data_IF_628028130283
#
_entry.id   IF_628028130283
#
_cell.length_a   1.000
_cell.length_b   1.000
_cell.length_c   1.000
_cell.angle_alpha   90.00
_cell.angle_beta   90.00
_cell.angle_gamma   90.00
#
_symmetry.space_group_name_H-M   'P 1'
#
loop_
_entity.id
_entity.type
_entity.pdbx_description
1 polymer ?
#
# COMPACT_ATOMS: atom_id res chain seq x y z
N UNK A 1 34.31 -22.39 -5.19
CA UNK A 1 32.09 -22.49 -5.04
C UNK A 1 32.06 -20.74 -5.29
N UNK A 2 31.39 -20.16 -6.31
CA UNK A 2 30.65 -18.75 -6.03
C UNK A 2 30.09 -18.72 -5.21
N UNK A 3 30.39 -17.58 -4.32
CA UNK A 3 29.28 -17.82 -3.10
C UNK A 3 27.62 -17.25 -3.21
N UNK A 4 26.59 -17.83 -3.54
CA UNK A 4 25.68 -16.89 -3.75
C UNK A 4 25.13 -16.26 -2.51
N UNK A 5 24.59 -15.17 -3.01
CA UNK A 5 23.55 -14.29 -1.89
C UNK A 5 22.84 -15.36 -0.95
N UNK A 6 23.14 -14.27 0.38
CA UNK A 6 22.73 -15.00 1.06
C UNK A 6 20.88 -15.18 1.40
N UNK A 7 20.58 -15.96 1.87
CA UNK A 7 18.97 -16.40 1.60
C UNK A 7 18.76 -15.25 2.64
N UNK A 8 17.71 -14.86 2.20
CA UNK A 8 16.42 -13.76 3.21
C UNK A 8 14.99 -14.47 3.62
N UNK A 9 14.36 -13.58 4.31
CA UNK A 9 13.01 -14.06 4.96
C UNK A 9 12.05 -13.29 5.40
N UNK A 10 10.81 -13.29 4.82
CA UNK A 10 9.87 -12.25 5.36
C UNK A 10 8.91 -12.70 5.78
N UNK A 11 8.20 -12.51 7.33
CA UNK A 11 7.37 -12.41 7.91
C UNK A 11 5.95 -11.82 7.97
N UNK A 12 4.85 -12.01 7.43
CA UNK A 12 3.45 -11.02 7.10
C UNK A 12 2.46 -12.08 7.54
N UNK A 13 1.58 -11.48 8.49
CA UNK A 13 0.32 -12.22 9.18
C UNK A 13 0.71 -13.27 9.51
N UNK A 14 -0.03 -14.71 8.64
CA UNK A 14 0.46 -15.86 9.52
C UNK A 14 1.22 -16.75 8.00
N UNK A 15 2.00 -15.78 7.12
CA UNK A 15 2.88 -16.42 5.87
C UNK A 15 4.13 -16.09 6.54
N UNK A 16 5.29 -16.92 5.94
CA UNK A 16 6.76 -16.87 5.75
C UNK A 16 6.85 -17.24 4.50
N UNK A 17 7.73 -15.83 4.01
CA UNK A 17 8.05 -15.76 2.68
C UNK A 17 9.58 -16.12 2.76
N UNK A 18 10.05 -16.83 1.77
CA UNK A 18 11.68 -17.46 1.86
C UNK A 18 12.39 -16.95 1.04
N UNK A 19 13.69 -16.79 0.77
CA UNK A 19 14.06 -16.02 -0.57
C UNK A 19 15.38 -16.80 -0.64
N UNK A 20 15.51 -17.77 -1.51
CA UNK A 20 16.89 -18.96 -1.43
C UNK A 20 17.13 -18.57 -3.26
N UNK A 21 18.64 -18.45 -2.99
CA UNK A 21 19.47 -18.58 -4.22
C UNK A 21 20.10 -19.95 -4.50
N UNK A 22 19.95 -20.81 -5.83
CA UNK A 22 20.20 -22.10 -5.88
C UNK A 22 20.93 -21.90 -7.70
N UNK A 23 21.88 -22.89 -7.90
CA UNK A 23 22.57 -23.05 -9.20
C UNK A 23 22.19 -24.57 -9.17
N UNK A 24 21.99 -24.28 -11.06
CA UNK A 24 21.95 -26.23 -11.45
C UNK A 24 23.26 -25.79 -12.51
N UNK A 25 22.60 -27.10 -13.73
CA UNK A 25 23.05 -27.08 -14.94
C UNK A 25 22.88 -25.67 -15.60
N UNK A 26 21.52 -25.44 -15.60
CA UNK A 26 20.70 -24.30 -16.26
C UNK A 26 21.59 -22.82 -15.53
N UNK A 27 22.17 -22.34 -14.03
CA UNK A 27 22.28 -21.50 -14.28
C UNK A 27 22.19 -20.90 -12.74
N UNK A 28 21.90 -19.89 -12.24
CA UNK A 28 21.52 -19.43 -10.94
C UNK A 28 20.32 -19.23 -11.11
N UNK A 29 19.49 -19.49 -10.00
CA UNK A 29 17.99 -18.53 -9.26
C UNK A 29 17.74 -18.47 -8.52
N UNK A 30 16.68 -18.10 -8.40
CA UNK A 30 15.90 -17.38 -7.05
C UNK A 30 14.61 -18.48 -7.22
N UNK A 31 14.42 -19.05 -5.58
CA UNK A 31 13.63 -19.40 -5.65
C UNK A 31 12.76 -19.01 -4.25
N UNK A 32 11.43 -18.38 -4.42
CA UNK A 32 10.75 -17.68 -3.48
C UNK A 32 9.18 -18.79 -2.97
N UNK A 33 9.65 -19.19 -1.69
CA UNK A 33 8.52 -20.01 -1.00
C UNK A 33 7.55 -19.17 -0.04
N UNK A 34 6.56 -19.44 -0.76
CA UNK A 34 5.35 -19.09 0.63
C UNK A 34 5.09 -20.26 1.33
N UNK A 35 5.15 -20.14 2.67
CA UNK A 35 4.63 -21.20 3.71
C UNK A 35 3.89 -20.56 4.77
N UNK A 36 2.64 -21.44 5.08
CA UNK A 36 1.99 -21.35 6.11
C UNK A 36 1.25 -22.70 6.41
N UNK A 37 1.30 -22.70 8.07
CA UNK A 37 1.44 -24.03 8.98
C UNK A 37 1.47 -25.32 8.32
N UNK A 38 0.67 -25.95 7.40
CA UNK A 38 0.92 -27.33 6.32
C UNK A 38 1.10 -26.85 4.84
N UNK A 39 1.12 -25.69 4.24
CA UNK A 39 1.31 -25.66 3.20
C UNK A 39 2.28 -24.73 2.57
N UNK A 40 3.04 -25.51 1.84
CA UNK A 40 4.28 -25.10 1.02
C UNK A 40 4.08 -24.70 -0.38
N UNK A 41 3.90 -23.52 -0.88
CA UNK A 41 3.74 -23.14 -2.44
C UNK A 41 5.24 -22.23 -2.70
N UNK A 42 6.08 -22.65 -3.86
CA UNK A 42 7.06 -22.08 -4.82
C UNK A 42 6.96 -21.77 -5.90
N UNK A 43 7.45 -20.52 -6.01
CA UNK A 43 7.99 -20.26 -8.05
C UNK A 43 9.55 -20.08 -7.84
N UNK A 44 10.09 -20.73 -8.83
CA UNK A 44 11.80 -20.47 -9.10
C UNK A 44 11.76 -19.64 -10.56
N UNK A 45 12.78 -18.39 -10.67
CA UNK A 45 12.81 -17.25 -11.11
C UNK A 45 13.96 -17.64 -11.48
N UNK A 46 14.29 -17.96 -12.88
CA UNK A 46 15.81 -17.96 -13.15
C UNK A 46 16.90 -16.52 -13.38
N UNK A 47 18.02 -16.19 -12.64
CA UNK A 47 18.28 -14.93 -12.79
C UNK A 47 18.70 -13.99 -13.85
N UNK A 48 18.47 -14.24 -15.23
CA UNK A 48 18.20 -13.93 -16.34
C UNK A 48 16.95 -13.07 -16.67
N UNK A 49 16.37 -13.52 -15.46
CA UNK A 49 14.43 -12.55 -15.42
C UNK A 49 14.53 -11.71 -14.15
N UNK A 50 15.65 -11.79 -13.28
CA UNK A 50 14.97 -11.12 -12.29
C UNK A 50 14.97 -9.88 -12.56
N UNK A 51 15.38 -8.66 -13.57
CA UNK A 51 15.23 -7.49 -13.67
C UNK A 51 13.80 -7.27 -14.12
N UNK A 52 13.38 -7.73 -15.09
CA UNK A 52 11.51 -8.43 -15.50
C UNK A 52 10.72 -8.10 -14.32
N UNK A 53 10.97 -9.10 -13.06
CA UNK A 53 10.16 -9.64 -12.48
C UNK A 53 10.36 -8.16 -11.54
N UNK A 54 11.46 -7.53 -11.08
CA UNK A 54 11.54 -6.12 -10.21
C UNK A 54 10.70 -5.18 -10.93
N UNK A 55 10.84 -4.82 -12.09
CA UNK A 55 10.44 -3.67 -13.05
C UNK A 55 8.95 -3.69 -12.84
N UNK A 56 8.61 -4.89 -13.17
CA UNK A 56 6.87 -5.60 -12.82
C UNK A 56 6.24 -5.14 -11.36
N UNK A 57 7.26 -5.69 -10.61
CA UNK A 57 6.78 -5.72 -9.08
C UNK A 57 6.72 -3.83 -8.62
N UNK A 58 8.14 -2.98 -9.31
CA UNK A 58 7.73 -1.75 -9.09
C UNK A 58 6.33 -0.81 -9.73
N UNK A 59 6.47 -1.53 -10.97
CA UNK A 59 4.97 -0.62 -11.42
C UNK A 59 3.73 -1.05 -10.58
N UNK A 60 3.51 -2.19 -10.07
CA UNK A 60 2.24 -2.53 -9.31
C UNK A 60 2.40 -1.55 -8.27
N UNK A 61 3.49 -1.31 -7.42
CA UNK A 61 3.95 -0.30 -6.29
C UNK A 61 3.46 1.42 -6.79
N UNK A 62 3.72 1.29 -8.14
CA UNK A 62 3.33 2.75 -7.89
C UNK A 62 2.26 3.10 -8.39
N UNK A 63 1.44 1.84 -8.97
CA UNK A 63 0.10 2.00 -9.43
C UNK A 63 -1.07 2.15 -8.35
N UNK A 64 -0.66 0.64 -7.41
CA UNK A 64 -1.57 0.55 -6.08
C UNK A 64 -1.16 2.30 -5.20
N UNK A 65 0.01 2.56 -4.98
CA UNK A 65 0.13 4.24 -4.40
C UNK A 65 -0.87 4.59 -5.20
N UNK A 66 -0.87 5.24 -6.10
CA UNK A 66 -2.01 6.22 -6.76
C UNK A 66 -3.05 5.99 -6.38
N UNK A 67 -3.79 4.91 -6.95
CA UNK A 67 -5.21 4.45 -6.75
C UNK A 67 -5.11 5.03 -4.92
N UNK A 68 -4.50 4.53 -3.86
CA UNK A 68 -4.64 4.82 -2.66
C UNK A 68 -5.09 6.50 -2.44
N UNK A 69 -3.97 6.98 -3.08
CA UNK A 69 -3.96 8.14 -3.28
C UNK A 69 -5.14 9.61 -3.99
N UNK A 70 -5.43 8.91 -4.87
CA UNK A 70 -6.51 9.44 -5.67
C UNK A 70 -8.01 9.19 -4.50
N UNK A 71 -8.17 8.26 -3.77
CA UNK A 71 -9.55 8.23 -2.63
C UNK A 71 -9.55 9.55 -1.65
N UNK A 72 -8.44 9.86 -1.63
CA UNK A 72 -8.01 10.83 -0.53
C UNK A 72 -8.62 12.30 -1.10
N UNK A 73 -8.50 12.84 -2.52
CA UNK A 73 -8.89 13.72 -2.81
C UNK A 73 -10.67 13.77 -3.49
N UNK A 74 -11.22 13.07 -3.18
CA UNK A 74 -12.59 13.03 -3.88
C UNK A 74 -13.56 12.89 -2.36
N UNK A 75 -12.98 13.23 -1.27
CA UNK A 75 -13.82 13.70 -0.31
C UNK A 75 -14.25 15.34 0.38
N UNK A 76 -13.30 16.33 -0.11
CA UNK A 76 -13.39 17.98 -0.10
C UNK A 76 -13.93 18.61 -1.18
N UNK A 77 -15.02 18.37 -1.95
CA UNK A 77 -16.07 19.03 -2.47
C UNK A 77 -17.47 18.82 -2.80
N UNK A 78 -17.63 19.44 -1.07
CA UNK A 78 -19.33 19.63 -0.86
C UNK A 78 -19.38 21.18 -1.31
N UNK A 79 -20.52 21.55 -1.92
CA UNK A 79 -20.30 22.94 -2.69
C UNK A 79 -20.67 23.29 -1.31
N UNK A 80 -20.07 24.88 -0.24
CA UNK A 80 -20.37 25.44 0.39
C UNK A 80 -21.98 26.07 -0.17
N UNK A 81 -23.07 25.44 0.60
CA UNK A 81 -24.37 26.61 0.07
C UNK A 81 -24.02 28.16 0.43
N UNK A 82 -23.96 28.91 -0.57
CA UNK A 82 -24.02 30.15 0.02
C UNK A 82 -25.33 31.00 -0.67
N UNK A 83 -26.42 31.02 -0.12
CA UNK A 83 -27.49 31.21 -0.38
C UNK A 83 -28.18 32.28 0.92
N UNK A 84 -28.62 33.22 1.03
CA UNK A 84 -28.84 34.38 0.24
C UNK A 84 -29.19 35.77 1.19
N UNK A 85 -28.91 36.50 1.55
CA UNK A 85 -29.16 38.11 2.36
C UNK A 85 -30.60 38.37 2.94
N UNK A 86 -30.30 39.18 4.08
CA UNK A 86 -30.98 40.13 4.27
C UNK A 86 -32.08 40.33 5.14
N UNK A 87 -32.68 40.99 6.30
CA UNK A 87 -32.93 42.11 6.93
C UNK A 87 -32.78 42.12 8.41
N UNK A 88 -32.45 43.00 8.65
CA UNK A 88 -32.66 43.58 9.94
C UNK A 88 -34.28 44.26 10.09
N UNK A 89 -34.80 44.38 11.06
CA UNK A 89 -34.71 45.59 12.30
C UNK A 89 -34.92 44.89 13.48
N UNK A 90 -34.14 45.74 14.76
CA UNK A 90 -34.24 45.52 15.96
C UNK A 90 -35.10 46.59 16.31
N UNK A 91 -36.28 46.80 17.54
CA UNK A 91 -35.79 46.41 19.02
C UNK A 91 -37.08 46.05 19.67
N UNK A 92 -36.76 45.19 21.03
CA UNK A 92 -37.87 46.11 22.38
C UNK A 92 -37.14 45.09 23.47
N UNK A 93 -36.50 45.94 24.11
CA UNK A 93 -36.55 46.68 25.68
C UNK A 93 -36.98 45.82 26.87
N UNK A 94 -35.81 45.47 27.78
CA UNK A 94 -36.62 45.59 29.32
C UNK A 94 -36.33 44.91 30.11
N UNK A 95 -35.64 44.55 31.38
CA UNK A 95 -35.73 44.28 32.58
C UNK A 95 -35.83 42.43 32.70
N UNK A 96 -35.40 42.33 34.21
CA UNK A 96 -35.13 42.84 35.34
C UNK A 96 -34.02 41.82 35.69
N UNK A 97 -32.58 41.96 36.42
CA UNK A 97 -32.13 42.27 37.69
C UNK A 97 -32.33 40.87 38.56
N UNK A 98 -31.02 40.93 39.44
CA UNK A 98 -30.99 39.71 40.39
C UNK A 98 -30.31 38.53 40.29
N UNK A 99 -29.74 37.85 40.79
CA UNK A 99 -28.66 38.21 41.91
C UNK A 99 -27.37 37.67 42.33
#
# INVERSE_FOLDING_TARGET
ASKLPKSKFVHVGNKNFYFDTGSNNRGVFLRISEVRANLRAAITIPEKSWPYFRDNINEFIIAMEKERNSDVLAEDNSPLNTDNEDKSPVPHSNLSENK
#
